data_IF_655286831677
#
_entry.id   IF_655286831677
#
_cell.length_a   1.000
_cell.length_b   1.000
_cell.length_c   1.000
_cell.angle_alpha   90.00
_cell.angle_beta   90.00
_cell.angle_gamma   90.00
#
_symmetry.space_group_name_H-M   'P 1'
#
loop_
_entity.id
_entity.type
_entity.pdbx_description
1 polymer ?
#
# COMPACT_ATOMS: atom_id res chain seq x y z
N UNK A 1 -25.75 3.57 7.26
CA UNK A 1 -24.38 3.47 7.13
C UNK A 1 -23.80 2.28 8.19
N UNK A 2 -23.55 0.78 8.16
CA UNK A 2 -23.74 0.63 9.27
C UNK A 2 -21.90 0.56 9.68
N UNK A 3 -21.18 0.50 8.62
CA UNK A 3 -19.66 0.98 8.79
C UNK A 3 -19.39 1.95 9.58
N UNK A 4 -20.12 3.12 9.44
CA UNK A 4 -20.05 4.96 10.20
C UNK A 4 -20.43 4.19 11.79
N UNK A 5 -21.66 3.44 11.97
CA UNK A 5 -21.72 3.08 13.46
C UNK A 5 -20.99 2.72 14.10
N UNK A 6 -19.98 1.38 13.46
CA UNK A 6 -18.85 0.43 13.75
C UNK A 6 -18.02 1.36 14.01
N UNK A 7 -17.46 2.43 13.27
CA UNK A 7 -15.86 3.10 13.40
C UNK A 7 -16.60 3.60 14.56
N UNK A 8 -17.63 4.48 14.81
CA UNK A 8 -18.02 5.37 16.41
C UNK A 8 -17.92 4.31 17.14
N UNK A 9 -18.24 3.26 17.16
CA UNK A 9 -18.29 2.36 18.60
C UNK A 9 -16.84 1.85 18.78
N UNK A 10 -15.91 1.47 17.76
CA UNK A 10 -14.70 1.53 17.89
C UNK A 10 -13.75 2.76 18.35
N UNK A 11 -14.64 4.08 17.82
CA UNK A 11 -13.77 4.85 18.76
C UNK A 11 -13.82 5.33 20.10
N UNK A 12 -15.19 5.29 20.01
CA UNK A 12 -15.42 4.84 22.08
C UNK A 12 -15.24 3.61 22.71
N UNK A 13 -14.54 2.72 21.63
CA UNK A 13 -14.51 1.39 22.33
C UNK A 13 -12.27 1.41 23.11
N UNK A 14 -12.31 2.51 22.05
CA UNK A 14 -10.45 2.70 21.90
C UNK A 14 -10.15 4.16 23.19
N UNK A 15 -11.38 4.81 23.24
CA UNK A 15 -11.54 5.90 24.56
C UNK A 15 -11.45 5.62 25.27
N UNK A 16 -12.41 4.37 25.74
CA UNK A 16 -12.39 3.31 26.98
C UNK A 16 -10.97 2.57 27.41
N UNK A 17 -10.51 2.29 26.85
CA UNK A 17 -9.54 1.02 26.52
C UNK A 17 -8.20 1.88 27.04
N UNK A 18 -7.87 3.50 26.30
CA UNK A 18 -7.10 4.33 26.78
C UNK A 18 -7.74 4.67 28.26
N UNK A 19 -8.64 4.97 28.72
CA UNK A 19 -8.89 5.64 30.06
C UNK A 19 -8.66 4.60 31.01
N UNK A 20 -8.83 3.48 30.59
CA UNK A 20 -9.07 2.24 31.75
C UNK A 20 -7.09 2.07 32.04
N UNK A 21 -6.66 2.11 30.74
CA UNK A 21 -4.74 1.41 30.95
C UNK A 21 -4.39 3.07 31.94
N UNK A 22 -4.83 4.17 31.76
CA UNK A 22 -4.36 5.40 32.03
C UNK A 22 -4.95 5.14 33.89
N UNK A 23 -6.03 5.23 34.16
CA UNK A 23 -6.42 4.95 35.46
C UNK A 23 -6.25 3.57 36.32
N UNK A 24 -5.84 2.89 36.03
CA UNK A 24 -5.80 1.68 36.55
C UNK A 24 -3.95 1.55 36.95
N UNK A 25 -3.11 1.55 35.71
CA UNK A 25 -2.01 1.19 35.53
C UNK A 25 -1.31 2.85 35.06
N UNK A 26 -1.74 3.91 35.42
CA UNK A 26 -0.81 4.87 34.68
C UNK A 26 0.21 4.67 33.67
N UNK A 27 -0.27 4.31 32.55
CA UNK A 27 0.37 3.45 31.74
C UNK A 27 -0.21 3.34 30.32
N UNK A 28 0.31 3.17 28.84
CA UNK A 28 -0.39 3.17 27.79
C UNK A 28 -1.21 1.57 28.05
N UNK A 29 -2.48 1.92 27.17
CA UNK A 29 -3.18 0.79 26.64
C UNK A 29 -1.94 -0.63 26.49
N UNK A 30 -2.02 -2.17 26.71
CA UNK A 30 -1.25 -3.24 26.24
C UNK A 30 -1.72 -3.28 24.75
N UNK A 31 -0.75 -3.68 23.71
CA UNK A 31 -0.32 -3.44 22.27
C UNK A 31 -1.59 -5.11 22.14
N UNK A 32 -1.57 -6.21 22.71
CA UNK A 32 -2.81 -6.94 22.41
C UNK A 32 -4.22 -6.48 22.47
N UNK A 33 -4.70 -5.57 23.30
CA UNK A 33 -5.97 -4.74 23.69
C UNK A 33 -5.92 -3.92 22.71
N UNK A 34 -5.34 -3.10 21.77
CA UNK A 34 -5.36 -2.47 20.92
C UNK A 34 -5.62 -3.38 19.32
N UNK A 35 -4.86 -4.17 19.66
CA UNK A 35 -4.81 -5.63 18.47
C UNK A 35 -6.19 -6.26 17.99
N UNK A 36 -7.03 -6.51 19.30
CA UNK A 36 -8.33 -7.19 19.70
C UNK A 36 -8.95 -6.30 19.22
N UNK A 37 -9.28 -5.37 19.42
CA UNK A 37 -10.07 -4.32 19.34
C UNK A 37 -10.05 -3.48 18.00
N UNK A 38 -8.87 -3.76 16.93
CA UNK A 38 -8.97 -3.25 15.55
C UNK A 38 -9.09 -4.72 14.77
N UNK A 39 -9.01 -5.81 15.64
CA UNK A 39 -9.27 -7.10 14.72
C UNK A 39 -10.85 -7.44 14.56
N UNK A 40 -11.72 -7.08 15.82
CA UNK A 40 -13.06 -6.97 16.06
C UNK A 40 -14.15 -6.16 15.15
N UNK A 41 -13.24 -4.64 14.93
CA UNK A 41 -13.56 -3.70 14.02
C UNK A 41 -13.28 -4.73 12.61
N UNK A 42 -12.50 -4.97 12.07
CA UNK A 42 -11.97 -6.03 10.66
C UNK A 42 -13.12 -6.49 10.31
N UNK A 43 -13.08 -7.56 11.43
CA UNK A 43 -13.91 -8.85 11.74
C UNK A 43 -15.66 -8.26 11.10
N UNK A 44 -16.14 -7.58 12.00
CA UNK A 44 -17.34 -6.57 11.36
C UNK A 44 -17.59 -6.29 9.91
N UNK A 45 -16.95 -5.40 9.32
CA UNK A 45 -16.77 -4.92 8.59
C UNK A 45 -16.67 -5.68 7.48
N UNK A 46 -15.81 -7.26 7.54
CA UNK A 46 -15.77 -8.13 6.71
C UNK A 46 -17.00 -8.40 6.77
N UNK A 47 -17.49 -8.95 7.46
CA UNK A 47 -19.43 -9.79 7.82
C UNK A 47 -19.99 -8.85 7.17
N UNK A 48 -20.48 -7.40 7.04
CA UNK A 48 -21.07 -6.62 6.69
C UNK A 48 -20.92 -6.39 5.10
N UNK A 49 -19.77 -6.85 4.69
CA UNK A 49 -19.11 -6.46 3.30
C UNK A 49 -20.15 -8.06 2.40
N UNK A 50 -19.92 -9.38 3.06
CA UNK A 50 -20.06 -10.50 3.16
C UNK A 50 -21.40 -10.73 2.96
N UNK A 51 -22.29 -9.85 3.90
CA UNK A 51 -23.91 -9.82 3.36
C UNK A 51 -24.13 -8.91 2.82
N UNK A 52 -23.36 -8.16 1.99
CA UNK A 52 -23.81 -7.25 1.64
C UNK A 52 -23.76 -7.82 -0.10
N UNK A 53 -22.35 -8.43 -0.49
CA UNK A 53 -22.63 -9.28 -1.40
C UNK A 53 -23.47 -10.79 -1.42
N UNK A 54 -23.91 -11.36 -0.50
CA UNK A 54 -24.72 -12.30 -0.74
C UNK A 54 -25.76 -11.91 -1.18
N UNK A 55 -26.48 -10.70 -0.87
CA UNK A 55 -28.11 -10.36 -1.27
C UNK A 55 -27.86 -9.53 -2.42
N UNK A 56 -26.82 -9.20 -3.31
CA UNK A 56 -26.76 -8.79 -4.85
C UNK A 56 -27.31 -10.23 -5.51
N UNK A 57 -27.04 -11.22 -5.75
CA UNK A 57 -28.28 -11.84 -6.36
C UNK A 57 -29.36 -11.18 -6.34
N UNK A 58 -30.61 -11.32 -5.41
CA UNK A 58 -31.48 -10.80 -5.17
C UNK A 58 -31.64 -9.21 -5.61
N UNK A 59 -30.65 -8.26 -5.54
CA UNK A 59 -30.98 -6.79 -6.32
C UNK A 59 -30.82 -6.81 -7.77
N UNK A 60 -29.90 -7.91 -8.36
CA UNK A 60 -29.75 -8.09 -9.57
C UNK A 60 -31.21 -8.59 -9.97
N UNK A 61 -31.67 -9.84 -9.76
CA UNK A 61 -32.98 -10.34 -10.06
C UNK A 61 -33.83 -8.96 -9.87
N UNK A 62 -34.46 -8.33 -8.76
CA UNK A 62 -35.33 -7.23 -9.32
C UNK A 62 -35.06 -6.25 -10.27
N UNK A 63 -33.48 -5.63 -10.50
CA UNK A 63 -33.43 -4.41 -11.23
C UNK A 63 -33.84 -5.37 -12.72
N UNK A 64 -33.15 -6.30 -12.94
CA UNK A 64 -33.32 -7.32 -14.51
C UNK A 64 -34.85 -7.75 -14.41
N UNK A 65 -35.10 -7.83 -13.24
CA UNK A 65 -37.09 -8.12 -13.58
C UNK A 65 -38.03 -7.23 -14.31
N UNK A 66 -37.28 -6.21 -13.89
CA UNK A 66 -37.90 -4.79 -14.54
C UNK A 66 -37.79 -4.55 -16.01
N UNK A 67 -36.77 -5.22 -15.99
CA UNK A 67 -36.23 -4.53 -17.97
C UNK A 67 -37.25 -5.99 -18.67
N UNK A 68 -37.73 -5.38 -19.78
CA UNK A 68 -38.77 -6.12 -20.75
C UNK A 68 -37.02 -5.83 -22.09
N UNK A 69 -36.75 -7.26 -22.16
CA UNK A 69 -35.81 -7.40 -23.20
C UNK A 69 -35.72 -7.57 -24.35
N UNK A 70 -36.47 -7.18 -25.24
CA UNK A 70 -36.88 -7.74 -26.44
C UNK A 70 -35.72 -7.25 -27.62
N UNK A 71 -35.13 -9.12 -28.00
CA UNK A 71 -34.04 -8.63 -28.65
C UNK A 71 -34.26 -9.56 -30.65
N UNK A 72 -33.97 -8.44 -31.40
CA UNK A 72 -34.28 -8.58 -32.86
C UNK A 72 -33.28 -10.19 -33.11
N UNK A 73 -34.38 -11.42 -33.81
CA UNK A 73 -34.43 -12.59 -34.00
C UNK A 73 -32.78 -12.76 -34.51
N UNK A 74 -32.11 -13.88 -34.58
CA UNK A 74 -30.82 -14.25 -34.91
C UNK A 74 -30.72 -14.03 -36.56
N UNK A 75 -31.75 -14.18 -37.02
CA UNK A 75 -31.75 -14.48 -38.59
C UNK A 75 -32.31 -13.11 -39.42
N UNK A 76 -32.62 -12.02 -38.70
CA UNK A 76 -32.79 -10.82 -39.00
C UNK A 76 -31.22 -9.92 -40.02
N UNK A 77 -31.78 -9.30 -40.99
CA UNK A 77 -30.41 -8.89 -41.37
C UNK A 77 -29.37 -8.31 -40.39
N UNK A 78 -29.75 -7.21 -39.64
CA UNK A 78 -29.52 -6.42 -38.74
C UNK A 78 -28.41 -7.12 -37.48
N UNK A 79 -28.83 -8.64 -37.43
CA UNK A 79 -28.26 -9.31 -37.04
C UNK A 79 -26.82 -10.31 -37.54
N UNK A 80 -27.49 -9.98 -38.67
CA UNK A 80 -26.54 -11.16 -39.41
C UNK A 80 -25.31 -10.05 -40.40
N UNK A 81 -25.87 -9.16 -40.74
CA UNK A 81 -24.39 -8.26 -41.36
C UNK A 81 -25.33 -7.17 -40.65
N UNK A 82 -24.33 -6.61 -39.31
CA UNK A 82 -24.45 -5.49 -38.51
C UNK A 82 -23.65 -4.48 -39.06
N UNK A 83 -23.92 -3.88 -39.54
CA UNK A 83 -23.07 -2.25 -40.64
C UNK A 83 -21.96 -1.91 -39.61
N UNK A 84 -21.09 -2.45 -40.23
CA UNK A 84 -19.75 -2.21 -39.40
C UNK A 84 -19.08 -0.91 -39.87
N UNK A 85 -19.72 -0.23 -40.50
CA UNK A 85 -19.48 1.43 -40.42
C UNK A 85 -20.27 2.43 -39.09
N UNK A 86 -20.49 1.68 -37.99
CA UNK A 86 -20.73 2.15 -36.98
C UNK A 86 -19.19 2.26 -36.33
N UNK A 87 -18.56 1.22 -36.31
CA UNK A 87 -17.38 0.81 -36.02
C UNK A 87 -16.08 0.57 -36.98
N UNK A 88 -16.82 1.86 -38.08
CA UNK A 88 -15.37 2.17 -39.11
C UNK A 88 -15.47 3.28 -40.07
N UNK A 89 -16.36 4.40 -39.31
CA UNK A 89 -16.15 6.19 -40.02
C UNK A 89 -14.92 6.61 -39.11
N UNK A 90 -13.51 6.69 -39.31
CA UNK A 90 -13.30 7.33 -40.57
C UNK A 90 -11.60 6.78 -40.69
N UNK A 91 -11.59 6.21 -41.96
CA UNK A 91 -10.30 6.34 -42.40
C UNK A 91 -9.44 4.61 -42.05
N UNK A 92 -9.55 4.30 -43.39
CA UNK A 92 -9.01 3.31 -44.40
C UNK A 92 -7.24 3.06 -43.57
N UNK A 93 -7.00 1.48 -43.57
CA UNK A 93 -5.87 0.90 -44.17
C UNK A 93 -4.81 0.93 -42.62
N UNK A 94 -5.19 0.66 -41.72
CA UNK A 94 -4.35 0.09 -40.44
C UNK A 94 -4.79 -1.21 -40.12
N UNK A 95 -4.45 -2.34 -40.01
CA UNK A 95 -5.04 -3.57 -38.71
C UNK A 95 -4.36 -2.77 -37.39
N UNK A 96 -5.76 -2.42 -36.83
CA UNK A 96 -5.55 -2.28 -35.53
C UNK A 96 -4.72 -4.10 -34.70
N UNK A 97 -4.09 -4.03 -34.90
CA UNK A 97 -3.37 -5.15 -33.94
C UNK A 97 -4.00 -4.87 -32.70
N UNK A 98 -5.10 -5.67 -32.57
CA UNK A 98 -5.49 -5.73 -31.00
C UNK A 98 -4.07 -6.13 -29.91
N UNK A 99 -3.69 -5.21 -29.00
CA UNK A 99 -2.96 -5.45 -28.55
C UNK A 99 -3.96 -6.91 -27.25
N UNK A 100 -3.40 -8.03 -27.63
CA UNK A 100 -4.11 -9.03 -26.33
C UNK A 100 -3.60 -8.40 -24.92
N UNK A 101 -4.76 -8.21 -23.97
CA UNK A 101 -4.20 -8.01 -22.51
C UNK A 101 -3.12 -9.67 -22.45
N UNK A 102 -1.68 -8.60 -22.12
CA UNK A 102 -0.34 -9.15 -21.15
C UNK A 102 -1.27 -10.17 -19.98
N UNK A 103 -1.29 -11.43 -20.20
CA UNK A 103 -1.78 -12.32 -18.62
C UNK A 103 -0.95 -11.47 -17.71
N UNK A 104 -1.54 -11.73 -16.81
CA UNK A 104 -0.73 -11.06 -15.30
C UNK A 104 0.44 -11.21 -14.83
N UNK A 105 0.69 -12.58 -15.16
CA UNK A 105 2.23 -12.86 -14.59
C UNK A 105 3.27 -12.64 -15.59
N UNK A 106 2.91 -12.54 -17.24
CA UNK A 106 4.12 -11.83 -18.16
C UNK A 106 4.44 -10.00 -17.83
N UNK A 107 2.92 -9.25 -16.94
CA UNK A 107 3.56 -8.41 -16.30
C UNK A 107 4.17 -7.97 -15.30
N UNK A 108 4.14 -8.92 -14.20
CA UNK A 108 4.80 -9.03 -13.23
C UNK A 108 5.87 -9.36 -13.15
N UNK A 109 6.62 -10.23 -14.15
CA UNK A 109 7.79 -10.75 -14.64
C UNK A 109 8.65 -9.64 -15.72
N UNK A 110 7.65 -8.75 -16.21
CA UNK A 110 8.54 -7.57 -16.81
C UNK A 110 8.72 -6.57 -15.82
N UNK A 111 7.74 -6.11 -14.83
CA UNK A 111 8.29 -5.40 -13.89
C UNK A 111 9.18 -5.53 -12.89
N UNK A 112 9.11 -7.18 -12.43
CA UNK A 112 10.10 -7.46 -11.90
C UNK A 112 11.56 -7.44 -12.47
N UNK A 113 12.00 -7.57 -14.25
CA UNK A 113 12.88 -7.23 -15.06
C UNK A 113 13.74 -5.85 -15.07
N UNK A 114 12.52 -4.92 -15.10
CA UNK A 114 12.70 -3.58 -14.88
C UNK A 114 13.16 -3.61 -13.68
N UNK A 115 12.78 -3.60 -12.87
CA UNK A 115 13.44 -3.25 -11.15
C UNK A 115 14.80 -3.66 -11.02
N UNK A 116 14.88 -4.87 -11.35
CA UNK A 116 16.53 -5.44 -11.64
C UNK A 116 17.64 -4.56 -12.56
N UNK A 117 16.67 -3.94 -13.68
CA UNK A 117 17.55 -3.28 -14.53
C UNK A 117 18.27 -2.00 -13.93
N UNK A 118 17.03 -1.12 -13.16
CA UNK A 118 17.01 -0.28 -12.63
C UNK A 118 18.46 -0.16 -11.37
N UNK A 119 18.45 -1.30 -10.32
CA UNK A 119 19.05 -1.08 -9.44
C UNK A 119 20.37 -1.75 -9.71
N UNK A 120 20.56 -2.29 -11.14
CA UNK A 120 21.99 -2.34 -11.78
C UNK A 120 22.79 -0.76 -12.21
N UNK A 121 21.76 0.18 -12.87
CA UNK A 121 22.56 1.34 -13.42
C UNK A 121 22.45 2.58 -12.15
N UNK A 122 21.89 2.13 -10.83
CA UNK A 122 21.69 2.76 -9.75
C UNK A 122 23.16 2.64 -8.80
N UNK A 123 23.54 1.16 -9.10
CA UNK A 123 25.01 0.96 -8.35
C UNK A 123 26.23 1.16 -9.27
N UNK A 124 25.73 1.31 -10.63
CA UNK A 124 26.68 1.88 -11.46
C UNK A 124 27.31 3.43 -11.40
N UNK A 125 26.33 4.20 -10.85
CA UNK A 125 25.92 5.66 -10.87
C UNK A 125 26.64 6.10 -9.23
N UNK A 126 26.49 5.39 -8.37
CA UNK A 126 27.53 5.43 -7.02
C UNK A 126 28.69 5.29 -6.95
N UNK A 127 29.28 4.25 -7.98
CA UNK A 127 31.00 3.87 -8.09
C UNK A 127 31.43 5.11 -8.90
N UNK A 128 30.73 5.87 -9.44
CA UNK A 128 31.06 7.06 -10.78
C UNK A 128 30.72 8.22 -9.96
N UNK A 129 30.19 8.52 -8.74
CA UNK A 129 29.95 9.73 -8.22
C UNK A 129 31.97 10.16 -7.65
N UNK A 130 32.38 11.37 -8.26
CA UNK A 130 33.24 12.04 -7.58
C UNK A 130 33.43 11.81 -6.23
N UNK A 131 34.06 11.70 -5.20
CA UNK A 131 34.33 11.98 -4.01
C UNK A 131 35.19 13.31 -3.55
N UNK A 132 33.60 14.14 -3.06
CA UNK A 132 33.61 15.24 -2.43
C UNK A 132 35.44 15.44 -1.62
N UNK A 133 36.43 15.98 -1.72
CA UNK A 133 37.23 16.26 -0.73
C UNK A 133 36.92 16.79 0.63
N UNK A 134 37.87 16.31 1.41
CA UNK A 134 36.86 16.22 3.37
C UNK A 134 37.09 17.95 3.01
N UNK A 135 36.09 18.74 4.21
CA UNK A 135 36.06 20.28 4.51
C UNK A 135 37.51 20.62 5.20
N UNK A 136 37.89 21.58 5.10
CA UNK A 136 39.17 22.18 5.91
C UNK A 136 38.90 22.18 7.47
N UNK A 137 39.69 21.83 8.34
CA UNK A 137 39.51 21.66 9.88
C UNK A 137 39.43 22.82 10.21
N UNK A 138 38.54 23.55 11.31
CA UNK A 138 37.95 24.56 11.95
C UNK A 138 39.00 24.72 12.71
N UNK A 139 39.71 25.98 12.62
CA UNK A 139 40.75 26.60 13.23
C UNK A 139 40.42 26.61 14.92
N UNK A 140 40.30 26.08 15.96
CA UNK A 140 39.96 26.35 17.41
C UNK A 140 40.84 27.18 17.52
N UNK A 141 40.83 28.59 18.57
CA UNK A 141 41.75 29.58 19.14
C UNK A 141 42.60 28.89 19.84
N UNK A 142 43.77 28.95 19.58
CA UNK A 142 44.44 28.58 21.13
C UNK A 142 44.13 29.25 22.18
N UNK A 143 44.33 28.47 23.76
CA UNK A 143 44.14 28.43 24.68
C UNK A 143 45.85 28.41 25.32
N UNK A 144 46.36 28.94 25.68
CA UNK A 144 47.92 29.13 26.46
C UNK A 144 48.02 27.87 27.64
N UNK A 145 49.07 27.10 27.75
CA UNK A 145 49.42 26.45 27.95
C UNK A 145 49.75 26.47 29.29
N UNK A 146 48.94 26.31 30.66
CA UNK A 146 50.08 26.43 32.02
C UNK A 146 50.17 25.12 32.60
N UNK A 147 51.61 24.56 32.75
CA UNK A 147 51.53 23.23 33.73
C UNK A 147 51.53 22.55 34.85
N UNK A 148 51.14 21.77 34.98
CA UNK A 148 51.92 20.78 36.07
C UNK A 148 51.85 19.41 35.67
N UNK A 149 52.34 18.88 36.16
CA UNK A 149 52.47 17.07 35.98
C UNK A 149 52.57 16.17 37.49
N UNK A 150 52.92 15.01 37.99
CA UNK A 150 52.34 13.98 37.17
C UNK A 150 51.34 12.72 38.33
N UNK A 151 50.96 11.64 37.94
CA UNK A 151 50.85 10.66 38.99
C UNK A 151 49.70 9.77 38.44
N UNK A 152 49.91 8.22 38.53
CA UNK A 152 49.25 7.42 38.64
C UNK A 152 47.76 7.10 38.30
N UNK A 153 47.52 6.05 37.29
CA UNK A 153 47.98 4.27 37.29
C UNK A 153 46.59 3.97 37.49
N UNK A 154 45.96 2.95 36.64
CA UNK A 154 45.58 1.93 37.57
C UNK A 154 44.01 1.64 35.93
N UNK A 155 44.95 0.69 35.36
CA UNK A 155 43.82 -0.44 34.24
C UNK A 155 43.11 -1.39 35.11
N UNK A 156 41.80 -2.02 35.39
CA UNK A 156 41.53 -3.47 35.62
C UNK A 156 40.18 -3.56 34.33
N UNK A 157 40.34 -4.33 33.59
CA UNK A 157 39.53 -4.65 32.64
C UNK A 157 37.55 -5.68 33.29
N UNK A 158 36.87 -6.61 32.28
CA UNK A 158 35.33 -6.92 32.55
C UNK A 158 35.82 -7.98 32.92
N UNK A 159 34.94 -8.67 33.62
CA UNK A 159 34.29 -9.98 33.54
C UNK A 159 33.42 -10.51 32.91
N UNK A 160 33.64 -11.36 32.03
CA UNK A 160 32.72 -11.98 31.21
C UNK A 160 32.49 -13.72 31.67
N UNK A 161 31.43 -14.08 32.41
CA UNK A 161 31.03 -15.51 31.71
C UNK A 161 29.44 -15.21 32.08
#
# INVERSE_FOLDING_TARGET
MLTTRRKEYHASHMQRIHERASYYYNARPHPSEIAAAEAELKRGIDDDWKASVQRYPEVLEYFYGLVDLNLPGDDETCVRDPPLSALGGVGSGRERKVRLREPVVEREMNRERERRSMGRRERDRERERPVAPPPPPLRVPSRPATAFAPGTGYSYGPPGY
#
